data_IF_582170702000
#
_entry.id   IF_582170702000
#
_cell.length_a   1.000
_cell.length_b   1.000
_cell.length_c   1.000
_cell.angle_alpha   90.00
_cell.angle_beta   90.00
_cell.angle_gamma   90.00
#
_symmetry.space_group_name_H-M   'P 1'
#
loop_
_entity.id
_entity.type
_entity.pdbx_description
1 polymer ?
#
# COMPACT_ATOMS: atom_id res chain seq x y z
N UNK A 1 -37.96 0.69 -21.37
CA UNK A 1 -37.03 0.97 -22.02
C UNK A 1 -35.79 2.03 -21.13
N UNK A 2 -36.21 2.74 -20.19
CA UNK A 2 -35.19 4.15 -19.18
C UNK A 2 -34.60 3.22 -18.55
N UNK A 3 -34.62 1.87 -18.00
CA UNK A 3 -33.56 1.23 -17.22
C UNK A 3 -32.75 0.89 -17.47
N UNK A 4 -32.33 0.48 -19.14
CA UNK A 4 -31.73 -0.63 -19.83
C UNK A 4 -31.11 0.31 -20.14
N UNK A 5 -31.20 1.64 -20.35
CA UNK A 5 -30.14 2.74 -20.56
C UNK A 5 -29.55 3.42 -19.36
N UNK A 6 -29.55 3.06 -18.53
CA UNK A 6 -29.29 3.77 -17.40
C UNK A 6 -28.05 2.17 -16.96
N UNK A 7 -28.37 1.12 -16.62
CA UNK A 7 -27.71 0.21 -16.85
C UNK A 7 -26.60 -0.39 -17.71
N UNK A 8 -26.94 0.58 -18.81
CA UNK A 8 -25.83 0.10 -19.86
C UNK A 8 -25.10 1.48 -19.82
N UNK A 9 -25.21 2.66 -19.40
CA UNK A 9 -24.54 3.70 -18.83
C UNK A 9 -23.37 3.45 -17.74
N UNK A 10 -24.18 2.61 -16.51
CA UNK A 10 -22.99 2.36 -15.77
C UNK A 10 -21.92 1.55 -15.89
N UNK A 11 -22.04 0.34 -16.55
CA UNK A 11 -21.53 -0.55 -17.55
C UNK A 11 -20.42 -0.02 -18.70
N UNK A 12 -21.03 0.95 -18.86
CA UNK A 12 -19.82 1.81 -20.06
C UNK A 12 -18.62 2.76 -18.92
N UNK A 13 -19.31 3.14 -17.95
CA UNK A 13 -17.99 3.83 -17.37
C UNK A 13 -17.48 3.35 -16.39
N UNK A 14 -18.05 1.90 -15.92
CA UNK A 14 -17.13 0.96 -14.89
C UNK A 14 -15.87 0.21 -16.38
N UNK A 15 -16.34 -0.34 -17.13
CA UNK A 15 -15.43 -0.69 -18.39
C UNK A 15 -15.16 0.09 -18.42
N UNK A 16 -14.71 1.90 -18.74
CA UNK A 16 -13.66 2.90 -18.92
C UNK A 16 -12.96 2.91 -17.99
N UNK A 17 -13.48 2.78 -16.77
CA UNK A 17 -12.67 2.88 -15.34
C UNK A 17 -11.70 1.60 -15.22
N UNK A 18 -12.52 0.26 -15.75
CA UNK A 18 -11.60 -0.47 -15.82
C UNK A 18 -10.09 -0.65 -17.05
N UNK A 19 -10.58 -0.17 -17.92
CA UNK A 19 -9.67 0.10 -19.17
C UNK A 19 -8.77 1.02 -18.46
N UNK A 20 -8.87 2.26 -17.84
CA UNK A 20 -7.82 3.40 -17.61
C UNK A 20 -7.05 2.57 -16.52
N UNK A 21 -7.99 1.64 -15.31
CA UNK A 21 -6.82 1.09 -14.41
C UNK A 21 -5.72 -0.06 -15.18
N UNK A 22 -6.37 -0.41 -16.09
CA UNK A 22 -5.70 -1.94 -16.51
C UNK A 22 -4.76 -1.20 -17.10
N UNK A 23 -4.65 0.12 -18.08
CA UNK A 23 -3.76 0.87 -18.79
C UNK A 23 -2.99 1.73 -18.05
N UNK A 24 -3.01 1.78 -16.86
CA UNK A 24 -2.47 2.50 -15.76
C UNK A 24 -1.92 0.85 -14.71
N UNK A 25 -1.38 -0.28 -15.62
CA UNK A 25 -0.50 -0.77 -14.38
C UNK A 25 1.03 0.01 -13.75
N UNK A 26 0.10 0.53 -12.87
CA UNK A 26 1.08 1.96 -12.27
C UNK A 26 2.33 1.27 -11.68
N UNK A 27 2.89 0.30 -11.78
CA UNK A 27 4.02 -0.27 -10.86
C UNK A 27 4.55 -1.50 -10.86
N UNK A 28 4.56 -2.36 -12.04
CA UNK A 28 4.90 -4.02 -12.04
C UNK A 28 6.36 -3.93 -11.24
N UNK A 29 5.75 -5.37 -10.47
CA UNK A 29 7.29 -5.76 -9.44
C UNK A 29 8.00 -6.13 -11.27
N UNK A 30 9.39 -5.78 -11.19
CA UNK A 30 10.27 -6.40 -11.60
C UNK A 30 10.95 -7.65 -11.43
N UNK A 31 11.70 -8.26 -12.59
CA UNK A 31 12.12 -9.58 -12.31
C UNK A 31 12.50 -9.85 -11.25
N UNK A 32 12.78 -10.71 -10.02
CA UNK A 32 13.33 -10.60 -8.57
C UNK A 32 13.07 -11.76 -8.49
N UNK A 33 14.82 -12.34 -8.61
CA UNK A 33 15.13 -14.08 -7.96
C UNK A 33 15.07 -13.87 -6.34
N UNK A 34 15.15 -13.12 -5.98
CA UNK A 34 15.37 -12.70 -4.62
C UNK A 34 15.49 -11.73 -3.41
N UNK A 35 14.27 -11.60 -2.55
CA UNK A 35 13.42 -10.78 -1.86
C UNK A 35 13.65 -11.27 -0.36
N UNK A 36 14.30 -10.10 0.52
CA UNK A 36 14.43 -10.35 1.75
C UNK A 36 13.83 -9.75 2.51
N UNK A 37 12.80 -10.59 3.62
CA UNK A 37 12.18 -10.39 4.56
C UNK A 37 12.88 -9.70 5.46
N UNK A 38 12.63 -8.35 6.12
CA UNK A 38 12.37 -7.59 7.74
C UNK A 38 11.20 -7.30 7.95
N UNK A 39 10.93 -8.02 9.66
CA UNK A 39 10.31 -7.61 10.71
C UNK A 39 10.20 -6.36 11.09
N UNK A 40 9.37 -5.72 11.15
CA UNK A 40 9.85 -4.72 12.33
C UNK A 40 9.41 -5.16 13.47
N UNK A 41 8.71 -6.35 13.67
CA UNK A 41 8.50 -6.35 15.45
C UNK A 41 10.63 -6.32 16.33
N UNK A 42 10.32 -5.74 17.65
CA UNK A 42 11.66 -5.19 18.34
C UNK A 42 12.44 -6.73 18.51
N UNK A 43 11.84 -7.87 18.42
CA UNK A 43 12.62 -9.13 19.17
C UNK A 43 13.51 -9.57 17.45
N UNK A 44 13.15 -9.26 16.64
CA UNK A 44 13.52 -9.93 14.96
C UNK A 44 14.87 -8.82 14.66
N UNK A 45 15.73 -8.74 15.43
CA UNK A 45 17.00 -8.05 15.06
C UNK A 45 17.76 -8.49 13.75
N UNK A 46 18.12 -7.48 13.05
CA UNK A 46 18.62 -7.10 11.96
C UNK A 46 20.18 -7.69 12.40
N UNK A 47 21.38 -8.36 11.53
CA UNK A 47 22.30 -8.80 11.74
C UNK A 47 23.42 -7.55 11.75
N UNK A 48 24.60 -7.44 12.37
CA UNK A 48 25.87 -6.48 12.34
C UNK A 48 25.86 -6.38 10.61
N UNK A 49 26.12 -4.98 10.14
CA UNK A 49 26.48 -4.86 9.01
C UNK A 49 24.88 -5.29 7.83
N UNK A 50 24.08 -5.29 8.51
CA UNK A 50 23.05 -5.63 7.48
C UNK A 50 22.66 -4.93 6.54
N UNK A 51 23.40 -3.60 6.16
CA UNK A 51 23.17 -2.72 4.76
C UNK A 51 24.42 -3.34 3.87
N UNK A 52 25.25 -4.01 4.28
CA UNK A 52 25.90 -5.25 3.16
C UNK A 52 25.31 -6.07 2.47
N UNK A 53 24.35 -6.68 3.29
CA UNK A 53 23.63 -8.06 2.84
C UNK A 53 22.87 -7.69 2.42
N UNK A 54 22.06 -6.73 2.58
CA UNK A 54 20.86 -6.49 1.87
C UNK A 54 21.29 -5.37 0.89
N UNK A 55 22.00 -5.61 0.26
CA UNK A 55 22.54 -4.70 -0.92
C UNK A 55 22.85 -5.58 -2.03
N UNK A 56 22.48 -6.68 -1.67
CA UNK A 56 22.72 -8.47 -2.51
C UNK A 56 21.48 -8.90 -2.97
N UNK A 57 20.26 -8.21 -2.68
CA UNK A 57 18.84 -8.96 -2.73
C UNK A 57 18.49 -7.52 -3.76
N UNK A 58 17.23 -8.47 -4.72
CA UNK A 58 16.53 -7.59 -5.62
C UNK A 58 15.63 -6.40 -4.70
N UNK A 59 15.09 -6.84 -3.76
CA UNK A 59 14.33 -6.00 -2.92
C UNK A 59 14.34 -6.43 -1.60
N UNK A 60 13.74 -5.40 -0.70
CA UNK A 60 13.65 -5.36 0.53
C UNK A 60 12.15 -5.44 0.70
N UNK A 61 11.28 -6.62 1.61
CA UNK A 61 9.89 -6.37 2.34
C UNK A 61 10.14 -6.60 3.36
N UNK A 62 9.41 -4.98 4.23
CA UNK A 62 9.06 -4.84 5.41
C UNK A 62 7.71 -5.01 5.76
N UNK A 63 7.48 -6.13 6.72
CA UNK A 63 6.26 -6.49 7.11
C UNK A 63 6.23 -7.78 8.09
N UNK A 64 5.56 -8.18 8.92
CA UNK A 64 5.53 -9.05 10.08
C UNK A 64 3.73 -9.40 10.70
N UNK A 65 3.76 -10.04 11.40
CA UNK A 65 2.17 -10.70 11.57
C UNK A 65 2.11 -9.66 13.15
N UNK A 66 2.55 -10.42 14.21
CA UNK A 66 1.69 -10.16 15.54
C UNK A 66 2.19 -9.06 16.34
N UNK A 67 3.02 -8.18 16.16
CA UNK A 67 3.69 -7.40 17.09
C UNK A 67 4.32 -5.93 15.90
N UNK A 68 3.49 -5.99 15.39
CA UNK A 68 4.06 -4.94 14.08
C UNK A 68 3.10 -3.59 14.53
N UNK A 69 3.57 -2.47 14.50
CA UNK A 69 2.95 -0.96 15.19
C UNK A 69 3.63 -0.29 14.23
N UNK A 70 2.71 0.84 13.69
CA UNK A 70 2.97 1.84 13.21
C UNK A 70 4.50 2.82 13.46
N UNK A 71 4.93 2.42 14.90
CA UNK A 71 6.14 2.89 15.14
C UNK A 71 7.25 1.96 14.97
N UNK A 72 7.10 0.90 15.09
CA UNK A 72 8.21 -0.20 14.54
C UNK A 72 8.21 0.00 13.09
N UNK A 73 6.54 0.20 12.23
CA UNK A 73 7.18 -0.13 10.62
C UNK A 73 7.96 1.31 10.59
N UNK A 74 7.90 2.11 11.09
CA UNK A 74 8.54 3.66 10.83
C UNK A 74 9.84 3.70 10.98
N UNK A 75 9.90 3.08 12.46
CA UNK A 75 11.63 2.75 12.60
C UNK A 75 12.74 1.42 11.56
N UNK A 76 11.72 0.50 10.86
CA UNK A 76 12.43 -0.57 9.91
C UNK A 76 12.42 0.32 8.79
N UNK A 77 11.69 1.52 8.17
CA UNK A 77 11.61 1.86 7.46
C UNK A 77 13.33 3.25 7.47
N UNK A 78 13.29 4.09 8.76
CA UNK A 78 14.11 4.59 8.72
C UNK A 78 15.90 3.78 9.01
N UNK A 79 15.58 2.78 9.32
CA UNK A 79 16.85 1.99 9.15
C UNK A 79 17.03 1.30 7.73
N UNK A 80 16.59 1.23 7.11
CA UNK A 80 16.45 0.70 5.45
C UNK A 80 16.65 1.67 4.50
N UNK A 81 16.57 3.27 5.10
CA UNK A 81 16.36 4.59 4.36
C UNK A 81 17.95 5.13 3.51
N UNK A 82 19.12 4.69 4.05
CA UNK A 82 20.57 4.56 3.46
C UNK A 82 20.69 3.14 2.25
N UNK A 83 19.89 2.28 1.92
CA UNK A 83 20.05 1.62 1.20
C UNK A 83 19.69 1.75 -0.60
N UNK A 84 19.84 1.72 -1.80
CA UNK A 84 19.26 1.73 -2.93
C UNK A 84 18.53 0.61 -3.02
N UNK A 85 18.67 -0.70 -2.36
CA UNK A 85 17.66 -1.40 -3.06
C UNK A 85 16.24 -1.27 -2.50
N UNK A 86 15.31 -1.37 -3.57
CA UNK A 86 13.92 -1.61 -3.37
C UNK A 86 13.35 -1.85 -2.15
N UNK A 87 12.56 -1.22 -1.00
CA UNK A 87 12.07 -1.31 -0.23
C UNK A 87 9.65 -1.52 -0.26
N UNK A 88 10.19 -2.53 -0.56
CA UNK A 88 8.56 -2.93 -0.66
C UNK A 88 7.66 -2.79 1.18
N UNK A 89 6.39 -2.22 0.94
CA UNK A 89 5.83 -2.17 2.37
C UNK A 89 4.79 -3.52 2.34
N UNK A 90 4.95 -4.49 3.39
CA UNK A 90 3.61 -5.83 3.43
C UNK A 90 2.83 -5.42 4.49
N UNK A 91 1.92 -4.75 4.76
CA UNK A 91 1.18 -4.46 5.75
C UNK A 91 0.62 -5.52 5.66
N UNK A 92 0.01 -5.98 7.76
CA UNK A 92 -0.95 -7.38 7.81
C UNK A 92 -1.93 -6.34 8.32
N UNK A 93 -1.84 -5.02 8.42
CA UNK A 93 -3.25 -4.24 9.13
C UNK A 93 -3.33 -2.82 8.23
N UNK A 94 -4.55 -2.12 8.67
CA UNK A 94 -4.81 -0.84 8.01
C UNK A 94 -4.10 0.02 8.36
N UNK A 95 -3.90 0.55 10.04
CA UNK A 95 -3.41 1.22 10.95
C UNK A 95 -1.31 0.82 10.97
N UNK A 96 -1.05 -0.24 10.44
CA UNK A 96 0.62 -0.08 9.69
C UNK A 96 1.18 0.69 8.66
N UNK A 97 0.36 0.99 7.69
CA UNK A 97 -0.28 1.96 6.66
C UNK A 97 0.14 3.47 7.44
N UNK A 98 1.46 3.73 7.27
CA UNK A 98 1.72 4.95 7.93
C UNK A 98 2.26 6.02 7.00
N UNK A 99 2.12 7.58 6.90
CA UNK A 99 2.22 8.72 6.19
C UNK A 99 4.29 8.07 5.63
N UNK A 100 4.68 7.65 6.35
CA UNK A 100 6.69 7.29 5.76
C UNK A 100 6.54 6.34 5.06
N UNK A 101 5.89 5.10 5.80
CA UNK A 101 5.70 3.91 4.44
C UNK A 101 4.92 3.70 3.39
N UNK A 102 3.91 5.26 3.08
CA UNK A 102 3.15 5.25 1.98
C UNK A 102 4.31 6.37 1.21
N UNK A 103 4.90 7.30 1.73
CA UNK A 103 6.34 7.74 0.88
C UNK A 103 7.27 7.24 0.40
N UNK A 104 8.00 6.47 1.34
CA UNK A 104 9.38 5.92 1.42
C UNK A 104 9.37 4.63 0.75
N UNK A 105 8.09 3.84 0.61
CA UNK A 105 8.09 2.73 0.15
C UNK A 105 7.64 2.67 -1.57
N UNK A 106 8.65 2.04 -2.21
CA UNK A 106 8.62 1.55 -3.51
C UNK A 106 7.30 0.95 -4.20
N UNK A 107 6.84 0.09 -3.45
CA UNK A 107 5.19 -0.94 -3.66
C UNK A 107 5.14 -1.02 -1.99
N UNK A 108 3.74 -1.09 -2.17
CA UNK A 108 2.71 -2.27 -1.32
C UNK A 108 2.29 -3.59 -1.41
N UNK A 109 2.63 -4.34 -0.82
CA UNK A 109 2.44 -5.40 -0.94
C UNK A 109 1.15 -6.11 -0.16
N UNK A 110 0.13 -6.27 -0.64
CA UNK A 110 -1.46 -6.42 -0.16
C UNK A 110 -1.83 -7.60 -0.50
N UNK A 111 -1.08 -8.22 1.18
CA UNK A 111 -1.62 -9.95 0.99
C UNK A 111 -3.37 -10.53 1.14
N UNK A 112 -3.68 -11.61 0.58
CA UNK A 112 -4.69 -12.20 0.54
C UNK A 112 -4.55 -13.22 0.77
N UNK A 113 -5.04 -14.06 1.48
CA UNK A 113 -4.75 -14.85 2.36
C UNK A 113 -5.82 -16.41 1.94
N UNK A 114 -5.67 -16.67 0.41
CA UNK A 114 -6.33 -17.62 0.06
C UNK A 114 -7.09 -19.22 0.46
N UNK A 115 -6.19 -19.80 1.94
CA UNK A 115 -6.32 -20.69 2.31
C UNK A 115 -6.64 -20.06 4.09
N UNK A 116 -7.05 -19.02 4.57
CA UNK A 116 -8.04 -18.33 5.37
C UNK A 116 -9.04 -18.41 5.16
N UNK A 117 -9.65 -17.83 6.50
CA UNK A 117 -10.97 -17.65 6.31
C UNK A 117 -11.09 -16.15 5.66
N UNK A 118 -12.59 -15.72 5.77
CA UNK A 118 -13.34 -14.45 4.74
C UNK A 118 -12.87 -13.16 5.15
N UNK A 119 -12.24 -13.13 6.67
CA UNK A 119 -11.20 -12.06 7.71
C UNK A 119 -10.32 -11.58 6.55
N UNK A 120 -9.46 -13.19 6.83
CA UNK A 120 -8.19 -12.78 6.15
C UNK A 120 -8.10 -13.01 4.48
N UNK A 121 -8.85 -12.84 4.05
CA UNK A 121 -9.07 -12.82 2.64
C UNK A 121 -9.99 -11.35 2.08
N UNK A 122 -10.81 -11.15 2.41
CA UNK A 122 -11.29 -9.55 2.54
C UNK A 122 -11.75 -8.80 3.52
N UNK A 123 -11.92 -9.10 4.52
CA UNK A 123 -11.96 -8.45 5.95
C UNK A 123 -11.47 -7.30 6.27
N UNK A 124 -9.97 -7.68 6.26
CA UNK A 124 -8.83 -6.91 6.44
C UNK A 124 -8.51 -5.91 5.86
N UNK A 125 -8.69 -6.10 4.29
CA UNK A 125 -8.19 -5.74 2.81
C UNK A 125 -9.51 -4.57 2.90
N UNK A 126 -10.75 -5.31 3.07
CA UNK A 126 -12.13 -4.15 3.61
C UNK A 126 -11.83 -2.41 4.18
N UNK A 127 -11.48 -2.98 5.51
CA UNK A 127 -10.94 -2.18 6.68
C UNK A 127 -9.89 -1.03 6.44
N UNK A 128 -8.85 -1.64 5.39
CA UNK A 128 -7.90 -0.99 5.00
C UNK A 128 -8.02 0.00 3.87
N UNK A 129 -9.32 -0.45 2.99
CA UNK A 129 -9.96 0.74 1.96
C UNK A 129 -10.76 1.84 2.29
N UNK A 130 -11.36 1.17 3.70
CA UNK A 130 -12.22 2.32 4.18
C UNK A 130 -11.46 3.17 4.82
N UNK A 131 -10.14 2.79 5.70
CA UNK A 131 -8.97 3.82 6.45
C UNK A 131 -8.58 4.87 4.98
N UNK A 132 -8.17 3.68 4.15
CA UNK A 132 -7.66 4.72 2.76
C UNK A 132 -8.64 6.14 2.52
N UNK A 133 -9.90 5.90 2.23
CA UNK A 133 -10.60 6.97 1.69
C UNK A 133 -11.34 7.36 2.79
N UNK A 134 -11.12 7.75 4.25
CA UNK A 134 -11.94 8.07 5.28
C UNK A 134 -10.45 9.30 5.78
N UNK A 135 -9.59 8.41 6.02
CA UNK A 135 -8.43 9.05 6.47
C UNK A 135 -7.24 9.45 5.36
N UNK A 136 -6.52 8.73 4.87
CA UNK A 136 -5.09 8.60 3.99
C UNK A 136 -5.36 9.79 3.05
N UNK A 137 -6.29 9.42 2.30
CA UNK A 137 -6.78 9.87 0.50
C UNK A 137 -6.70 11.26 1.25
N UNK A 138 -8.12 11.93 2.06
CA UNK A 138 -8.23 13.35 2.64
C UNK A 138 -7.17 13.85 3.01
N UNK A 139 -6.31 13.17 3.85
CA UNK A 139 -4.94 14.12 4.52
C UNK A 139 -4.14 14.23 3.35
N UNK A 140 -4.14 13.18 2.26
CA UNK A 140 -3.07 13.36 0.92
C UNK A 140 -3.29 14.42 0.08
N UNK A 141 -4.41 14.47 -0.01
CA UNK A 141 -4.98 16.05 -0.84
C UNK A 141 -4.90 16.86 -0.02
N UNK A 142 -5.05 17.40 1.16
CA UNK A 142 -5.15 18.61 1.82
C UNK A 142 -3.96 18.98 1.97
N UNK A 143 -2.91 17.87 2.40
CA UNK A 143 -1.10 18.18 1.72
C UNK A 143 -1.16 18.74 0.47
N UNK A 144 -0.60 17.81 -0.78
CA UNK A 144 -0.45 17.97 -1.99
C UNK A 144 -0.91 19.00 -2.48
N UNK A 145 -2.42 19.44 -2.60
CA UNK A 145 -3.01 20.47 -3.29
C UNK A 145 -3.68 20.95 -2.08
N UNK A 146 -3.40 21.86 -1.23
CA UNK A 146 -4.19 22.94 -0.18
C UNK A 146 -4.78 24.07 -1.16
N UNK A 147 -4.18 23.82 -2.13
CA UNK A 147 -4.77 25.45 -2.96
C UNK A 147 -5.55 25.27 -3.89
N UNK A 148 -6.55 23.80 -3.93
CA UNK A 148 -7.78 23.11 -4.28
C UNK A 148 -9.24 23.99 -4.04
N UNK A 149 -10.25 24.19 -4.39
CA UNK A 149 -10.98 24.47 -3.34
C UNK A 149 -11.82 23.50 -2.54
N UNK A 150 -12.74 23.49 -1.49
CA UNK A 150 -13.00 22.14 -0.98
C UNK A 150 -13.83 21.05 -1.63
N UNK A 151 -14.58 21.77 -2.04
CA UNK A 151 -15.73 21.11 -3.32
C UNK A 151 -14.69 20.20 -4.40
N UNK A 152 -13.54 20.40 -4.53
CA UNK A 152 -12.33 19.72 -5.93
C UNK A 152 -11.52 18.73 -4.68
N UNK A 153 -11.32 18.82 -3.62
CA UNK A 153 -10.44 18.12 -2.72
C UNK A 153 -11.37 16.80 -2.19
N UNK A 154 -12.62 17.06 -1.84
CA UNK A 154 -13.03 16.36 -1.32
C UNK A 154 -13.91 15.60 -2.67
N UNK A 155 -14.12 15.61 -3.55
CA UNK A 155 -14.33 15.10 -4.99
C UNK A 155 -13.50 13.90 -4.65
N UNK A 156 -11.88 14.70 -4.81
CA UNK A 156 -11.05 13.29 -4.84
C UNK A 156 -10.56 13.29 -4.14
N UNK A 157 -10.55 13.28 -2.56
CA UNK A 157 -10.51 11.84 -1.51
C UNK A 157 -11.92 11.10 -1.80
N UNK A 158 -12.49 11.34 -2.72
CA UNK A 158 -13.70 10.62 -2.17
C UNK A 158 -13.92 9.17 -3.80
N UNK A 159 -12.91 9.58 -4.55
CA UNK A 159 -12.61 8.87 -5.49
C UNK A 159 -12.19 7.41 -5.65
#
# INVERSE_FOLDING_TARGET
>A
MRRDLAARGERAVDAARLLARSALDTNPVPDWDHVTKVDPEGAKKLPLLYPLWLAETDAVSVGGSADVTPANTEAAFDLLAPLSTPVCHEPSGADHVTEQSQETADLLLVPEVLNGDSEALVGTLGVAIESVREVLAPQLVGRKAPWLPDRVADWLASV
#
